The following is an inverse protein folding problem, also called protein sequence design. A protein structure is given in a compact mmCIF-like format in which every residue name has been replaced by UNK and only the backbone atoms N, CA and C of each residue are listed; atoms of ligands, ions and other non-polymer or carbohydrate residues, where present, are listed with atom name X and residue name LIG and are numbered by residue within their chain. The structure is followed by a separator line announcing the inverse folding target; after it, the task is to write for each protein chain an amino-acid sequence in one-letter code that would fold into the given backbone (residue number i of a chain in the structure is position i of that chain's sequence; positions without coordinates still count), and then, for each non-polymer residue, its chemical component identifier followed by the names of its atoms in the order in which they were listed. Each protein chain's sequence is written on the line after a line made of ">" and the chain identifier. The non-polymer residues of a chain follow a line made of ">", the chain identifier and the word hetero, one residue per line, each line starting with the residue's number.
data_IF_785638788623
#
_entry.id   IF_785638788623
#
_cell.length_a   1.000
_cell.length_b   1.000
_cell.length_c   1.000
_cell.angle_alpha   90.00
_cell.angle_beta   90.00
_cell.angle_gamma   90.00
#
_symmetry.space_group_name_H-M   'P 1'
#
loop_
_entity.id
_entity.type
_entity.pdbx_description
1 polymer ?
#
# COMPACT_ATOMS: atom_id res chain seq x y z
N UNK A 1 12.92 -9.59 -8.83
CA UNK A 1 12.82 -8.54 -9.20
C UNK A 1 12.28 -7.47 -8.44
N UNK A 2 13.08 -6.23 -8.30
CA UNK A 2 13.44 -4.71 -7.84
C UNK A 2 12.89 -4.02 -8.66
N UNK A 3 11.62 -3.22 -8.64
CA UNK A 3 11.17 -1.80 -9.25
C UNK A 3 11.59 -0.81 -9.14
N UNK A 4 13.07 -0.54 -9.56
CA UNK A 4 13.40 0.88 -8.96
C UNK A 4 12.71 1.81 -9.30
N UNK A 5 11.98 1.89 -10.76
CA UNK A 5 10.89 3.23 -11.02
C UNK A 5 9.98 3.62 -10.07
N UNK A 6 9.19 2.88 -9.63
CA UNK A 6 8.70 2.54 -8.64
C UNK A 6 8.83 3.20 -7.06
N UNK A 7 10.10 2.68 -6.53
CA UNK A 7 10.95 2.91 -5.96
C UNK A 7 10.89 4.78 -5.86
N UNK A 8 11.61 5.23 -7.32
CA UNK A 8 11.78 6.39 -7.29
C UNK A 8 10.40 7.69 -7.06
N UNK A 9 9.59 6.62 -7.43
CA UNK A 9 8.15 7.24 -7.69
C UNK A 9 7.37 7.77 -6.55
N UNK A 10 7.53 6.90 -5.81
CA UNK A 10 6.50 6.61 -4.31
C UNK A 10 7.51 6.05 -2.70
N UNK A 11 8.39 6.51 -3.01
CA UNK A 11 9.02 6.66 -1.82
C UNK A 11 9.27 7.97 -1.09
N UNK A 12 8.69 9.28 -1.29
CA UNK A 12 8.81 9.86 -0.39
C UNK A 12 7.78 10.43 0.45
N UNK A 13 7.73 11.15 1.33
CA UNK A 13 6.91 11.45 2.18
C UNK A 13 6.76 10.05 3.45
N UNK A 14 5.81 9.77 4.45
CA UNK A 14 5.60 8.67 5.34
C UNK A 14 5.23 7.95 5.11
N UNK A 15 5.85 6.74 4.63
CA UNK A 15 5.78 5.65 3.87
C UNK A 15 5.47 4.33 4.95
N UNK A 16 4.97 3.30 4.65
CA UNK A 16 4.89 1.92 5.69
C UNK A 16 5.70 1.00 4.27
N UNK A 17 6.54 0.35 5.01
CA UNK A 17 7.12 -0.92 3.94
C UNK A 17 7.14 -2.18 4.92
N UNK A 18 5.95 -2.58 3.72
CA UNK A 18 5.81 -4.42 3.84
C UNK A 18 6.11 -5.66 3.27
N UNK A 19 7.53 -6.07 4.45
CA UNK A 19 7.65 -7.29 4.12
C UNK A 19 6.96 -8.46 4.66
N UNK A 20 6.29 -9.64 3.27
CA UNK A 20 5.38 -10.41 3.63
C UNK A 20 5.62 -11.36 2.87
N UNK A 21 5.51 -13.00 3.33
CA UNK A 21 5.14 -14.32 2.60
C UNK A 21 3.69 -14.98 3.19
N UNK A 22 3.55 -15.81 2.13
CA UNK A 22 2.17 -17.00 2.09
C UNK A 22 1.78 -17.22 3.10
N UNK A 23 3.02 -17.35 4.28
CA UNK A 23 2.41 -17.60 5.50
C UNK A 23 2.31 -16.77 6.10
N UNK A 24 1.89 -15.36 6.17
CA UNK A 24 1.79 -14.33 7.08
C UNK A 24 2.65 -14.36 8.42
N UNK A 25 4.19 -14.42 7.56
CA UNK A 25 5.40 -14.03 8.41
C UNK A 25 5.14 -12.28 7.91
N UNK A 26 5.20 -11.49 8.89
CA UNK A 26 5.24 -9.55 8.41
C UNK A 26 6.12 -9.20 9.18
N UNK A 27 7.01 -8.25 8.59
CA UNK A 27 7.80 -7.54 9.29
C UNK A 27 7.15 -6.27 8.59
N UNK A 28 7.42 -5.06 9.26
CA UNK A 28 6.63 -3.30 8.84
C UNK A 28 7.69 -2.52 8.97
N UNK A 29 7.89 -1.30 8.33
CA UNK A 29 9.10 -0.53 8.63
C UNK A 29 8.34 0.59 8.05
N UNK A 30 8.75 2.01 8.84
CA UNK A 30 8.02 3.38 8.85
C UNK A 30 9.47 4.07 8.00
N UNK A 31 9.20 4.97 6.82
CA UNK A 31 10.16 5.56 6.32
C UNK A 31 9.34 7.19 6.38
N UNK A 32 10.31 8.38 7.04
CA UNK A 32 9.92 9.69 6.51
C UNK A 32 10.34 10.52 5.32
N UNK A 33 11.52 10.11 4.20
CA UNK A 33 12.05 10.75 4.01
C UNK A 33 12.53 9.53 2.50
N UNK A 34 12.56 9.77 1.28
CA UNK A 34 13.00 9.24 0.17
C UNK A 34 14.48 8.03 0.64
N UNK A 35 15.14 8.96 1.11
CA UNK A 35 16.65 7.85 1.19
C UNK A 35 16.67 7.32 2.44
N UNK A 36 15.69 7.20 3.35
CA UNK A 36 15.21 5.83 4.59
C UNK A 36 14.53 5.46 3.96
N UNK A 37 13.41 4.91 3.11
CA UNK A 37 13.31 4.29 2.08
C UNK A 37 13.94 3.72 1.29
N UNK A 38 14.56 3.96 0.55
CA UNK A 38 15.67 3.44 -0.68
C UNK A 38 16.57 3.07 -0.13
N UNK A 39 17.19 3.36 0.81
CA UNK A 39 17.99 2.36 1.92
C UNK A 39 17.36 1.12 2.48
N UNK A 40 16.36 1.16 2.95
CA UNK A 40 15.59 0.09 3.53
C UNK A 40 15.27 -0.58 2.84
N UNK A 41 14.37 -0.42 1.87
CA UNK A 41 14.12 -1.51 0.54
C UNK A 41 14.73 -2.17 0.26
N UNK A 42 15.83 -1.80 -0.30
CA UNK A 42 17.63 -2.03 -0.34
C UNK A 42 18.10 -3.34 0.35
N UNK A 43 18.07 -2.99 1.59
CA UNK A 43 18.72 -3.66 2.49
C UNK A 43 17.96 -4.84 3.13
N UNK A 44 16.40 -4.67 3.08
CA UNK A 44 15.04 -5.94 3.00
C UNK A 44 15.17 -6.85 1.83
N UNK A 45 15.45 -6.38 0.42
CA UNK A 45 15.74 -6.62 -0.32
C UNK A 45 16.74 -8.02 -0.69
N UNK A 46 17.78 -7.65 -0.28
CA UNK A 46 19.21 -8.38 -0.05
C UNK A 46 18.88 -9.41 0.58
N UNK A 47 18.64 -9.33 2.29
CA UNK A 47 18.24 -10.05 2.52
C UNK A 47 17.14 -11.00 2.46
N UNK A 48 16.20 -10.62 1.37
CA UNK A 48 14.67 -11.38 1.10
C UNK A 48 15.09 -12.68 0.50
N UNK A 49 14.59 -13.60 0.86
CA UNK A 49 13.67 -15.27 0.72
C UNK A 49 13.04 -15.63 -0.15
N UNK A 50 13.40 -16.45 -0.84
CA UNK A 50 12.56 -17.05 -1.77
C UNK A 50 10.98 -17.06 -1.40
N UNK A 51 9.90 -16.44 -1.96
CA UNK A 51 8.66 -16.51 -1.52
C UNK A 51 8.03 -15.12 -0.53
N UNK A 52 9.05 -14.32 -0.38
CA UNK A 52 9.03 -13.08 0.28
C UNK A 52 9.03 -11.85 -0.82
N UNK A 53 7.90 -10.98 -0.14
CA UNK A 53 7.59 -9.90 -1.36
C UNK A 53 7.58 -8.88 -0.60
N UNK A 54 7.98 -7.69 -1.13
CA UNK A 54 8.07 -6.42 -0.61
C UNK A 54 7.28 -4.87 -1.08
N UNK A 55 6.72 -4.47 -0.38
CA UNK A 55 5.30 -3.82 -0.78
C UNK A 55 5.03 -2.29 0.42
N UNK A 56 4.84 -1.35 -0.29
CA UNK A 56 4.88 -0.13 0.40
C UNK A 56 3.20 0.72 -0.27
N UNK A 57 2.86 1.43 0.71
CA UNK A 57 1.31 2.54 0.41
C UNK A 57 1.61 3.04 -0.44
N UNK A 58 1.00 3.00 -1.66
CA UNK A 58 0.61 3.93 -2.44
C UNK A 58 0.41 5.51 -2.36
N UNK A 59 -0.44 5.44 -1.53
CA UNK A 59 -0.82 6.77 -0.67
C UNK A 59 0.28 7.07 0.65
N UNK A 60 0.85 8.49 0.02
CA UNK A 60 1.49 9.13 1.51
C UNK A 60 0.43 9.03 2.99
N UNK A 61 1.21 8.86 3.95
CA UNK A 61 0.88 8.71 5.30
C UNK A 61 1.17 10.16 6.08
N UNK A 62 -0.23 10.25 6.50
CA UNK A 62 -0.68 11.45 7.30
C UNK A 62 0.02 11.22 9.06
N UNK A 63 1.36 11.35 9.09
CA UNK A 63 1.64 10.71 10.63
C UNK A 63 0.50 11.03 11.70
N UNK A 64 0.09 12.86 11.80
CA UNK A 64 -0.88 13.59 13.04
C UNK A 64 -2.33 12.48 13.01
N UNK A 65 -2.67 12.22 11.78
CA UNK A 65 -3.94 11.63 11.63
C UNK A 65 -3.39 10.15 12.51
N UNK A 66 -2.57 9.51 12.05
CA UNK A 66 -2.36 8.67 12.69
C UNK A 66 -1.89 8.64 14.19
N UNK A 67 -1.24 9.08 14.85
CA UNK A 67 -1.12 9.08 16.06
C UNK A 67 -2.35 9.69 16.60
N UNK A 68 -3.18 10.52 16.21
CA UNK A 68 -4.71 10.60 16.69
C UNK A 68 -5.60 9.57 17.07
N UNK A 69 -5.63 8.76 15.99
CA UNK A 69 -6.61 7.39 15.93
C UNK A 69 -5.83 6.24 16.51
N UNK A 70 -4.51 6.16 16.72
CA UNK A 70 -3.76 5.34 18.18
C UNK A 70 -4.32 5.76 19.01
N UNK A 71 -4.20 7.03 19.79
CA UNK A 71 -4.57 7.79 20.64
C UNK A 71 -5.83 7.14 20.99
N UNK A 72 -6.89 7.61 19.76
CA UNK A 72 -8.31 6.84 20.10
C UNK A 72 -8.42 5.34 20.61
N UNK A 73 -7.62 4.73 19.76
CA UNK A 73 -7.42 3.38 20.31
C UNK A 73 -6.92 3.03 21.23
N UNK A 74 -6.08 3.28 21.88
CA UNK A 74 -5.38 3.44 23.11
C UNK A 74 -6.54 3.49 23.96
N UNK A 75 -7.07 4.62 24.13
CA UNK A 75 -8.12 5.50 25.01
C UNK A 75 -8.94 4.21 24.90
N UNK A 76 -9.82 2.95 23.93
CA UNK A 76 -10.47 2.68 23.82
C UNK A 76 -10.36 1.06 24.29
N UNK A 77 -9.03 0.89 24.37
CA UNK A 77 -8.26 -0.59 25.08
C UNK A 77 -8.75 -0.12 26.23
N UNK A 78 -8.43 0.90 26.95
CA UNK A 78 -8.05 1.41 28.00
C UNK A 78 -9.23 0.82 28.97
N UNK A 79 -10.59 1.26 28.37
CA UNK A 79 -12.06 1.40 28.65
C UNK A 79 -12.59 -0.75 28.38
N UNK A 80 -12.05 -1.38 27.57
CA UNK A 80 -12.63 -2.40 27.30
C UNK A 80 -11.36 -3.42 27.71
N UNK A 81 -11.40 -4.14 28.67
CA UNK A 81 -10.58 -5.10 29.25
C UNK A 81 -10.31 -6.32 28.62
N UNK A 82 -10.82 -6.52 27.86
CA UNK A 82 -10.58 -7.81 26.60
C UNK A 82 -9.71 -7.22 25.47
N UNK A 83 -9.34 -5.54 25.33
CA UNK A 83 -8.67 -5.38 24.58
C UNK A 83 -7.12 -4.59 25.02
N UNK A 84 -7.55 -4.53 26.29
CA UNK A 84 -6.09 -3.85 26.88
C UNK A 84 -4.66 -5.35 27.03
N UNK A 85 -4.72 -5.87 26.92
CA UNK A 85 -3.34 -6.79 26.69
C UNK A 85 -3.41 -6.63 25.51
N UNK A 86 -3.75 -7.21 24.20
CA UNK A 86 -3.64 -6.82 22.92
C UNK A 86 -3.33 -6.27 22.65
N UNK A 87 -3.70 -5.00 23.24
CA UNK A 87 -3.10 -3.63 22.44
C UNK A 87 -1.68 -3.40 22.78
N UNK A 88 -1.14 -3.56 24.65
CA UNK A 88 -0.20 -3.41 24.76
C UNK A 88 1.18 -4.09 24.45
N UNK A 89 0.68 -5.69 24.46
CA UNK A 89 1.36 -6.73 23.73
C UNK A 89 1.74 -6.46 22.13
N UNK A 90 1.02 -5.46 21.37
CA UNK A 90 1.38 -5.36 19.92
C UNK A 90 1.03 -4.26 19.44
N UNK A 91 1.57 -2.99 20.30
CA UNK A 91 1.70 -1.93 20.23
C UNK A 91 2.33 -1.36 18.53
N UNK A 92 2.75 -1.55 18.16
CA UNK A 92 3.86 -1.41 16.83
C UNK A 92 2.51 -1.30 16.13
N UNK A 93 2.06 -2.79 16.11
CA UNK A 93 0.75 -3.60 15.33
C UNK A 93 -0.60 -2.31 15.18
N UNK A 94 -0.77 -1.90 15.93
CA UNK A 94 -1.63 -1.17 16.42
C UNK A 94 -1.68 0.50 15.55
N UNK A 95 -0.09 0.85 15.80
CA UNK A 95 0.32 2.46 15.64
C UNK A 95 0.72 2.06 13.56
N UNK A 96 0.92 0.93 13.26
CA UNK A 96 1.31 0.42 12.12
C UNK A 96 -0.23 0.16 11.34
N UNK A 97 -1.18 -0.29 12.28
CA UNK A 97 -2.85 0.10 11.52
C UNK A 97 -3.32 1.33 11.98
N UNK A 98 -3.50 2.06 12.70
CA UNK A 98 -3.88 3.43 12.55
C UNK A 98 -2.94 4.81 11.19
N UNK A 99 -1.36 3.88 11.11
CA UNK A 99 -1.18 4.80 10.47
C UNK A 99 -1.70 4.19 8.66
N UNK A 100 -1.92 3.36 8.69
CA UNK A 100 -2.23 2.25 7.29
C UNK A 100 -3.86 2.50 6.76
N UNK A 101 -4.42 3.06 7.83
CA UNK A 101 -6.04 3.27 7.81
C UNK A 101 -5.92 4.32 6.50
N UNK A 102 -7.10 3.97 5.74
CA UNK A 102 -7.80 5.05 5.19
C UNK A 102 -7.75 6.82 5.25
N UNK A 103 -8.12 6.58 6.91
CA UNK A 103 -8.06 8.08 6.95
C UNK A 103 -7.28 8.75 7.84
N UNK A 104 -5.53 8.02 7.73
CA UNK A 104 -4.84 8.64 8.12
C UNK A 104 -3.70 8.84 6.53
N UNK A 105 -4.52 9.25 5.81
CA UNK A 105 -4.11 8.88 4.35
C UNK A 105 -3.70 10.97 4.04
N UNK A 106 -2.66 11.42 3.84
CA UNK A 106 -2.51 12.48 2.82
C UNK A 106 -2.33 12.85 1.49
N UNK A 107 -2.44 12.31 0.78
CA UNK A 107 -2.82 11.63 -0.44
C UNK A 107 -4.08 11.26 -0.92
N UNK A 108 -4.44 11.24 -2.23
CA UNK A 108 -5.28 10.29 -2.70
C UNK A 108 -4.93 9.98 -4.01
N UNK A 109 -4.87 8.81 -3.94
CA UNK A 109 -4.16 7.89 -5.76
C UNK A 109 -5.00 6.39 -5.34
N UNK A 110 -5.76 5.90 -6.61
CA UNK A 110 -6.21 4.49 -6.59
C UNK A 110 -5.49 3.86 -7.38
N UNK A 111 -5.52 2.43 -7.08
CA UNK A 111 -4.98 1.36 -8.01
C UNK A 111 -6.12 0.69 -8.76
N UNK A 112 -6.00 0.89 -10.19
CA UNK A 112 -6.44 -0.05 -11.08
C UNK A 112 -5.79 -1.77 -11.21
N UNK A 113 -6.21 -2.71 -10.55
CA UNK A 113 -5.67 -3.81 -10.62
C UNK A 113 -5.99 -5.15 -11.55
N UNK A 114 -4.85 -4.99 -12.47
CA UNK A 114 -5.53 -5.54 -14.06
C UNK A 114 -4.95 -7.23 -13.86
N UNK A 115 -5.71 -8.47 -13.74
CA UNK A 115 -5.09 -9.72 -13.33
C UNK A 115 -5.08 -10.74 -14.56
N UNK A 116 -6.03 -9.97 -15.41
CA UNK A 116 -6.20 -10.56 -16.65
C UNK A 116 -5.68 -9.89 -17.95
N UNK A 117 -4.58 -10.12 -18.41
CA UNK A 117 -4.06 -9.04 -19.59
C UNK A 117 -4.55 -9.02 -20.62
N UNK A 118 -5.42 -9.58 -21.13
CA UNK A 118 -6.40 -9.56 -22.43
C UNK A 118 -7.62 -8.64 -21.79
N UNK A 119 -8.04 -8.08 -21.23
CA UNK A 119 -8.84 -6.83 -21.13
C UNK A 119 -7.62 -5.55 -20.72
N UNK A 120 -6.33 -5.52 -20.98
CA UNK A 120 -5.48 -4.28 -20.61
C UNK A 120 -6.17 -2.93 -21.61
N UNK A 121 -6.14 -3.52 -22.70
CA UNK A 121 -6.53 -2.35 -24.02
C UNK A 121 -8.08 -1.91 -23.57
N UNK A 122 -9.44 -2.62 -23.19
CA UNK A 122 -10.30 -2.57 -22.98
C UNK A 122 -10.54 -1.49 -21.76
N UNK A 123 -9.52 -1.44 -20.49
CA UNK A 123 -9.40 -0.68 -19.28
C UNK A 123 -8.94 0.50 -19.77
N UNK A 124 -7.77 0.50 -20.35
CA UNK A 124 -7.26 1.76 -21.27
C UNK A 124 -8.00 2.61 -22.13
N UNK A 125 -8.65 1.94 -22.48
CA UNK A 125 -9.71 2.71 -23.55
C UNK A 125 -11.16 3.16 -22.54
N UNK A 126 -11.74 2.68 -21.42
CA UNK A 126 -12.42 2.88 -20.46
C UNK A 126 -11.76 4.14 -19.39
N UNK A 127 -10.27 4.16 -19.33
CA UNK A 127 -9.61 5.30 -18.83
C UNK A 127 -9.66 6.54 -19.69
N UNK A 128 -9.47 6.35 -20.71
CA UNK A 128 -9.32 7.49 -21.97
C UNK A 128 -11.06 8.07 -21.98
N UNK A 129 -11.90 7.62 -22.23
CA UNK A 129 -12.91 7.68 -22.42
C UNK A 129 -13.75 8.43 -21.12
N UNK A 130 -13.50 7.98 -20.17
CA UNK A 130 -13.55 8.49 -19.11
C UNK A 130 -13.12 9.82 -18.22
N UNK A 131 -11.65 10.20 -19.11
CA UNK A 131 -10.90 10.83 -18.67
C UNK A 131 -10.37 10.79 -17.27
N UNK A 132 -9.64 9.26 -17.65
CA UNK A 132 -8.83 8.73 -15.56
C UNK A 132 -7.41 9.13 -15.86
N UNK A 133 -7.16 9.79 -15.77
CA UNK A 133 -5.24 10.04 -15.64
C UNK A 133 -4.20 8.57 -14.96
N UNK A 134 -3.61 8.39 -15.82
CA UNK A 134 -2.75 7.31 -15.33
C UNK A 134 -1.53 8.00 -14.55
N UNK A 135 -1.19 7.84 -13.52
CA UNK A 135 0.41 8.26 -12.37
C UNK A 135 1.21 7.37 -13.47
N UNK A 136 1.36 6.20 -13.35
CA UNK A 136 2.16 5.04 -13.38
C UNK A 136 1.90 4.01 -13.18
N UNK A 137 2.61 3.24 -14.43
CA UNK A 137 1.84 1.64 -14.83
C UNK A 137 2.93 0.86 -14.50
N UNK A 138 3.05 -0.70 -13.58
CA UNK A 138 3.62 -1.61 -13.67
C UNK A 138 3.00 -3.00 -13.71
N UNK A 139 3.73 -3.94 -13.95
CA UNK A 139 3.63 -5.14 -14.37
C UNK A 139 3.52 -6.04 -12.55
N UNK A 140 2.72 -6.91 -12.18
CA UNK A 140 2.87 -7.26 -10.89
C UNK A 140 3.67 -8.79 -11.41
N UNK A 141 3.15 -10.00 -10.63
CA UNK A 141 3.61 -11.13 -10.61
C UNK A 141 2.69 -12.00 -11.57
N UNK A 142 1.23 -11.48 -11.85
CA UNK A 142 0.62 -12.43 -12.73
C UNK A 142 -0.12 -11.24 -13.65
N UNK A 143 -0.23 -9.86 -13.31
CA UNK A 143 -0.72 -8.78 -13.86
C UNK A 143 -0.51 -7.36 -14.06
N UNK A 144 -1.31 -6.09 -14.21
CA UNK A 144 -0.89 -5.24 -13.85
C UNK A 144 -1.51 -4.51 -13.02
N UNK A 145 -0.65 -3.72 -12.60
CA UNK A 145 -1.27 -2.41 -11.63
C UNK A 145 -0.93 -1.11 -12.53
N UNK A 146 -2.48 -0.17 -12.58
CA UNK A 146 -2.51 1.25 -13.05
C UNK A 146 -2.19 1.95 -11.53
N UNK A 147 -1.50 3.02 -11.28
CA UNK A 147 -1.94 4.19 -10.45
C UNK A 147 -3.11 5.08 -10.79
N UNK A 148 -3.41 5.53 -10.71
CA UNK A 148 -4.18 6.90 -11.48
C UNK A 148 -4.74 7.86 -10.34
N UNK A 149 -5.08 9.01 -10.48
CA UNK A 149 -5.54 9.86 -9.71
C UNK A 149 -7.18 9.38 -9.61
N UNK A 150 -7.63 10.06 -8.29
CA UNK A 150 -8.61 9.47 -8.01
C UNK A 150 -10.51 9.80 -8.69
N UNK A 151 -10.85 8.75 -8.99
CA UNK A 151 -12.38 9.43 -10.26
C UNK A 151 -13.25 8.65 -8.85
N UNK A 152 -14.49 8.33 -10.05
CA UNK A 152 -15.41 7.43 -9.52
C UNK A 152 -15.40 6.58 -10.12
N UNK A 153 -15.19 5.51 -8.68
CA UNK A 153 -14.93 3.92 -9.39
C UNK A 153 -16.15 3.06 -10.54
N UNK A 154 -17.27 3.76 -10.15
CA UNK A 154 -18.69 3.14 -10.72
C UNK A 154 -17.94 3.08 -12.54
N UNK A 155 -17.24 3.74 -12.85
CA UNK A 155 -17.05 4.02 -14.10
C UNK A 155 -15.86 2.70 -14.68
N UNK A 156 -15.45 2.20 -13.90
CA UNK A 156 -14.64 0.86 -13.77
C UNK A 156 -15.41 -0.29 -13.80
N UNK A 157 -16.01 -1.20 -14.49
CA UNK A 157 -17.06 -2.62 -14.40
C UNK A 157 -15.81 -3.47 -13.65
N UNK A 158 -15.97 -3.55 -12.30
CA UNK A 158 -15.17 -4.22 -11.38
C UNK A 158 -15.57 -5.98 -11.49
N UNK A 159 -14.50 -6.65 -11.05
CA UNK A 159 -15.05 -8.14 -11.94
C UNK A 159 -13.65 -8.72 -10.76
N UNK A 160 -13.86 -9.93 -10.90
CA UNK A 160 -12.68 -11.01 -10.54
C UNK A 160 -11.55 -10.79 -11.32
N UNK A 161 -11.28 -9.81 -12.26
CA UNK A 161 -10.34 -9.86 -13.42
C UNK A 161 -9.54 -8.44 -12.74
N UNK A 162 -10.80 -7.66 -12.39
CA UNK A 162 -10.34 -6.57 -12.19
C UNK A 162 -11.15 -5.42 -11.20
N UNK A 163 -10.24 -5.46 -10.21
CA UNK A 163 -10.26 -4.48 -9.09
C UNK A 163 -9.84 -3.00 -8.68
N UNK A 164 -10.47 -2.09 -7.79
CA UNK A 164 -10.29 -0.87 -7.80
C UNK A 164 -9.71 -0.67 -6.29
N UNK A 165 -8.76 -0.46 -5.78
CA UNK A 165 -7.86 -0.39 -4.60
C UNK A 165 -8.13 1.29 -4.38
N UNK A 166 -9.30 1.46 -3.50
CA UNK A 166 -8.86 3.51 -3.43
C UNK A 166 -8.00 3.36 -2.29
N UNK A 167 -6.98 2.48 -1.44
CA UNK A 167 -6.04 2.90 -0.93
C UNK A 167 -5.43 1.31 -1.08
N UNK A 168 -4.47 0.92 -1.61
CA UNK A 168 -3.76 0.02 -2.11
C UNK A 168 -2.09 -0.26 -1.61
N UNK A 169 -1.67 -1.29 -1.63
CA UNK A 169 -0.08 -1.81 -1.52
C UNK A 169 0.45 -1.94 -2.63
N UNK A 170 1.54 -0.85 -3.30
CA UNK A 170 2.42 -1.46 -4.51
C UNK A 170 3.49 -2.33 -3.87
N UNK A 171 3.65 -3.65 -4.96
CA UNK A 171 4.59 -4.40 -5.37
C UNK A 171 5.79 -3.74 -5.82
N UNK A 172 6.73 -3.84 -4.47
CA UNK A 172 8.22 -3.06 -5.16
C UNK A 172 9.53 -4.25 -5.16
N UNK A 173 9.06 -4.79 -4.65
CA UNK A 173 10.36 -5.98 -4.90
C UNK A 173 9.79 -7.56 -4.19
N UNK A 174 10.41 -8.33 -5.19
CA UNK A 174 10.03 -10.06 -4.64
C UNK A 174 11.63 -10.76 -5.05
N UNK A 175 11.79 -12.21 -4.63
CA UNK A 175 12.31 -13.25 -5.06
C UNK A 175 11.58 -14.63 -4.88
#
# INVERSE_FOLDING_TARGET
>A
MLNKDLISKFSDGVRVILVTNRKGNEKFFISRHRQEFEQKVKEEYEKLQSGFRIYSNVNKRNLEKAIRLFKEQQLKADYIEQLRKPFYTRIERYFISALSSPSSRDEKQFIIDIDDLSIENEIKNLMSMNNIKSIFEYGTITGKHIVVEPFNVKLIPLSDKVHVLKDGMLLIGFK
#
